data_IF_383673374935
#
_entry.id   IF_383673374935
#
_cell.length_a   1.000
_cell.length_b   1.000
_cell.length_c   1.000
_cell.angle_alpha   90.00
_cell.angle_beta   90.00
_cell.angle_gamma   90.00
#
_symmetry.space_group_name_H-M   'P 1'
#
loop_
_entity.id
_entity.type
_entity.pdbx_description
1 polymer ?
#
# COMPACT_ATOMS: atom_id res chain seq x y z
N UNK A 1 -16.60 -2.62 -20.07
CA UNK A 1 -16.68 -2.76 -18.26
C UNK A 1 -15.53 -3.22 -17.54
N UNK A 2 -14.81 -2.11 -16.91
CA UNK A 2 -13.58 -2.55 -16.34
C UNK A 2 -14.08 -3.41 -15.09
N UNK A 3 -13.36 -4.67 -14.86
CA UNK A 3 -13.80 -5.62 -13.88
C UNK A 3 -13.52 -5.25 -12.47
N UNK A 4 -14.15 -5.28 -11.67
CA UNK A 4 -13.92 -4.79 -9.98
C UNK A 4 -12.76 -5.10 -9.63
N UNK A 5 -12.03 -6.00 -9.77
CA UNK A 5 -10.34 -5.72 -9.42
C UNK A 5 -9.38 -4.66 -10.19
N UNK A 6 -9.92 -4.54 -11.41
CA UNK A 6 -8.92 -2.97 -12.45
C UNK A 6 -9.74 -2.15 -11.68
N UNK A 7 -11.23 -1.76 -10.80
CA UNK A 7 -11.60 -0.37 -10.33
C UNK A 7 -11.23 -1.06 -8.69
N UNK A 8 -11.05 -1.90 -8.24
CA UNK A 8 -10.93 -2.18 -7.16
C UNK A 8 -8.60 -1.00 -6.74
N UNK A 9 -8.11 -1.59 -7.78
CA UNK A 9 -6.61 -1.19 -8.05
C UNK A 9 -6.49 0.07 -8.46
N UNK A 10 -7.45 0.84 -9.09
CA UNK A 10 -7.69 2.40 -9.41
C UNK A 10 -8.43 2.98 -8.16
N UNK A 11 -9.68 2.61 -7.31
CA UNK A 11 -9.86 3.48 -6.33
C UNK A 11 -8.99 3.30 -4.83
N UNK A 12 -7.64 2.15 -4.83
CA UNK A 12 -6.35 2.03 -4.02
C UNK A 12 -5.74 3.31 -4.18
N UNK A 13 -5.46 3.39 -5.31
CA UNK A 13 -4.54 4.60 -6.46
C UNK A 13 -5.09 6.40 -5.97
N UNK A 14 -6.37 6.35 -6.47
CA UNK A 14 -6.75 7.27 -6.38
C UNK A 14 -7.39 7.85 -4.92
N UNK A 15 -7.59 6.52 -3.73
CA UNK A 15 -7.61 7.33 -2.50
C UNK A 15 -6.04 7.13 -1.93
N UNK A 16 -5.34 6.81 -2.09
CA UNK A 16 -3.74 7.48 -2.06
C UNK A 16 -3.24 8.81 -2.43
N UNK A 17 -3.92 9.05 -3.63
CA UNK A 17 -3.88 10.86 -4.31
C UNK A 17 -4.45 11.31 -3.16
N UNK A 18 -5.55 11.02 -3.15
CA UNK A 18 -6.77 11.77 -2.04
C UNK A 18 -6.52 11.91 -0.84
N UNK A 19 -5.22 11.44 -0.26
CA UNK A 19 -5.04 10.51 1.03
C UNK A 19 -5.17 12.32 2.29
N UNK A 20 -4.54 12.94 1.78
CA UNK A 20 -4.22 14.25 2.70
C UNK A 20 -5.97 14.96 2.89
N UNK A 21 -6.54 15.35 1.45
CA UNK A 21 -7.83 16.19 1.80
C UNK A 21 -8.98 14.92 1.95
N UNK A 22 -8.57 13.64 2.18
CA UNK A 22 -9.70 12.99 2.59
C UNK A 22 -9.43 13.07 4.46
N UNK A 23 -8.31 13.23 4.76
CA UNK A 23 -8.16 12.92 6.39
C UNK A 23 -8.34 14.55 7.18
N UNK A 24 -8.42 15.87 6.24
CA UNK A 24 -8.45 16.69 6.71
C UNK A 24 -9.93 17.04 6.54
N UNK A 25 -11.18 16.61 5.45
CA UNK A 25 -12.27 16.62 5.56
C UNK A 25 -13.29 15.52 6.68
N UNK A 26 -12.46 14.75 6.72
CA UNK A 26 -13.17 13.87 8.10
C UNK A 26 -12.92 14.61 8.99
N UNK A 27 -11.58 15.07 9.74
CA UNK A 27 -11.41 15.94 10.70
C UNK A 27 -12.31 17.36 10.81
N UNK A 28 -12.94 17.85 9.74
CA UNK A 28 -13.81 18.70 9.67
C UNK A 28 -15.01 18.67 10.37
N UNK A 29 -15.37 17.47 9.42
CA UNK A 29 -16.84 16.27 9.64
C UNK A 29 -16.93 15.82 11.09
N UNK A 30 -15.84 15.44 11.50
CA UNK A 30 -15.53 15.27 13.13
C UNK A 30 -15.61 15.69 13.88
N UNK A 31 -15.26 17.36 13.82
CA UNK A 31 -15.85 18.19 14.51
C UNK A 31 -17.01 18.90 14.52
N UNK A 32 -17.70 18.34 13.57
CA UNK A 32 -19.15 19.08 13.27
C UNK A 32 -20.02 18.01 13.59
N UNK A 33 -19.51 17.24 14.74
CA UNK A 33 -20.14 16.29 15.26
C UNK A 33 -20.67 15.00 14.51
N UNK A 34 -20.40 14.97 13.33
CA UNK A 34 -20.73 14.17 12.41
C UNK A 34 -20.12 12.22 13.03
N UNK A 35 -20.83 11.51 13.11
CA UNK A 35 -20.84 10.04 13.89
C UNK A 35 -20.01 8.96 13.09
N UNK A 36 -20.09 9.54 12.16
CA UNK A 36 -18.81 8.05 10.66
C UNK A 36 -17.96 8.96 10.51
N UNK A 37 -17.62 9.64 10.63
CA UNK A 37 -16.30 10.65 10.55
C UNK A 37 -15.47 10.39 11.71
N UNK A 38 -16.36 10.69 12.50
CA UNK A 38 -15.51 10.35 14.41
C UNK A 38 -15.23 8.61 14.07
N UNK A 39 -15.48 7.55 13.94
CA UNK A 39 -15.36 6.42 13.74
C UNK A 39 -13.96 6.23 12.97
N UNK A 40 -13.66 7.18 11.44
CA UNK A 40 -13.05 6.72 10.25
C UNK A 40 -11.58 7.64 10.49
N UNK A 41 -11.75 8.95 11.43
CA UNK A 41 -10.83 9.65 11.26
C UNK A 41 -9.75 9.37 12.44
N UNK A 42 -9.58 8.39 12.88
CA UNK A 42 -9.12 8.16 14.16
C UNK A 42 -7.88 6.78 13.29
N UNK A 43 -8.92 6.05 13.28
CA UNK A 43 -8.09 4.64 12.02
C UNK A 43 -7.53 5.24 10.75
N UNK A 44 -7.78 6.31 10.27
CA UNK A 44 -7.27 6.32 8.52
C UNK A 44 -6.36 7.03 9.18
N UNK A 45 -5.86 8.24 10.21
CA UNK A 45 -4.70 8.93 10.50
C UNK A 45 -3.94 7.97 11.50
N UNK A 46 -3.30 6.77 11.09
CA UNK A 46 -2.37 5.82 11.93
C UNK A 46 -1.02 5.72 10.80
N UNK A 47 -0.35 5.38 11.34
CA UNK A 47 1.14 5.37 10.61
C UNK A 47 1.00 4.01 9.76
N UNK A 48 0.53 3.11 10.50
CA UNK A 48 0.07 1.69 9.95
C UNK A 48 -0.88 2.02 8.65
N UNK A 49 -2.03 2.72 8.96
CA UNK A 49 -2.98 2.54 7.35
C UNK A 49 -2.24 3.59 6.71
N UNK A 50 -1.10 4.62 6.71
CA UNK A 50 -0.64 4.87 5.55
C UNK A 50 0.41 4.46 4.77
N UNK A 51 0.90 3.54 5.95
CA UNK A 51 1.86 2.75 5.28
C UNK A 51 1.32 1.48 4.49
N UNK A 52 0.64 0.59 4.70
CA UNK A 52 -0.23 -0.33 4.27
C UNK A 52 -0.88 -0.19 2.73
N UNK A 53 -1.69 0.97 3.19
CA UNK A 53 -2.03 2.02 2.09
C UNK A 53 -1.09 2.09 0.83
N UNK A 54 -0.01 2.69 1.67
CA UNK A 54 0.96 2.86 0.37
C UNK A 54 1.78 1.41 -0.41
N UNK A 55 1.95 0.37 0.40
CA UNK A 55 2.14 -0.92 -0.02
C UNK A 55 1.12 -1.63 -0.91
N UNK A 56 0.01 -1.28 -0.37
CA UNK A 56 -0.82 -2.08 -1.56
C UNK A 56 -1.16 -1.16 -2.71
N UNK A 57 -1.03 -0.02 -2.83
CA UNK A 57 -0.88 0.83 -4.13
C UNK A 57 0.32 0.42 -4.69
N UNK A 58 1.21 0.20 -4.44
CA UNK A 58 2.69 0.47 -5.14
C UNK A 58 2.55 -1.12 -5.85
N UNK A 59 2.29 -2.25 -5.17
CA UNK A 59 2.23 -3.66 -5.57
C UNK A 59 1.17 -3.92 -6.57
N UNK A 60 -0.14 -3.72 -5.85
CA UNK A 60 -1.37 -3.83 -6.97
C UNK A 60 -0.99 -3.07 -8.14
N UNK A 61 -0.74 -2.07 -8.59
CA UNK A 61 0.05 -0.90 -9.18
C UNK A 61 0.89 -1.56 -10.45
N UNK A 62 1.58 -2.33 -9.84
CA UNK A 62 2.30 -3.63 -10.93
C UNK A 62 1.57 -4.59 -11.23
N UNK A 63 0.33 -5.01 -10.78
CA UNK A 63 -0.53 -6.18 -11.45
C UNK A 63 -1.80 -5.63 -12.18
N UNK A 64 -1.40 -3.80 -11.83
CA UNK A 64 -2.98 -3.66 -12.80
C UNK A 64 -2.77 -3.83 -14.34
N UNK A 65 -1.34 -3.42 -15.08
CA UNK A 65 -1.25 -3.65 -16.64
C UNK A 65 -1.68 -5.03 -16.66
N UNK A 66 -1.18 -5.87 -16.05
CA UNK A 66 -1.23 -7.45 -16.97
C UNK A 66 -3.21 -7.72 -16.46
N UNK A 67 -3.69 -7.42 -15.47
CA UNK A 67 -5.31 -7.32 -15.06
C UNK A 67 -6.08 -6.27 -16.54
N UNK A 68 -5.56 -5.11 -16.60
CA UNK A 68 -6.28 -4.94 -17.81
C UNK A 68 -6.03 -5.73 -19.42
N UNK A 69 -4.83 -6.14 -19.43
CA UNK A 69 -4.59 -6.89 -20.62
C UNK A 69 -5.38 -8.11 -20.90
N UNK A 70 -5.32 -9.29 -19.58
CA UNK A 70 -6.75 -10.21 -19.54
C UNK A 70 -7.79 -9.73 -19.24
N UNK A 71 -8.36 -8.98 -19.67
CA UNK A 71 -9.94 -8.32 -19.80
C UNK A 71 -10.08 -7.83 -21.27
N UNK A 72 -8.73 -7.89 -21.72
CA UNK A 72 -9.40 -7.37 -23.24
C UNK A 72 -10.30 -8.65 -24.13
N UNK A 73 -10.58 -7.96 -24.73
CA UNK A 73 -11.89 -8.96 -25.99
C UNK A 73 -11.00 -10.02 -26.81
N UNK A 74 -10.03 -9.62 -27.16
CA UNK A 74 -8.77 -10.22 -28.14
C UNK A 74 -8.07 -10.09 -27.50
N UNK A 75 -8.40 -11.64 -26.70
CA UNK A 75 -6.83 -11.67 -25.53
C UNK A 75 -5.41 -12.93 -26.42
N UNK A 76 -4.48 -11.92 -26.40
CA UNK A 76 -3.26 -12.61 -27.11
C UNK A 76 -2.93 -13.24 -25.70
N UNK A 77 -3.02 -15.37 -25.50
CA UNK A 77 -2.41 -15.50 -24.47
C UNK A 77 -0.36 -15.83 -25.01
N UNK A 78 0.23 -15.35 -25.80
CA UNK A 78 1.63 -15.54 -25.85
C UNK A 78 1.73 -14.09 -25.08
N UNK A 79 0.97 -12.78 -25.15
CA UNK A 79 1.87 -11.56 -25.08
C UNK A 79 1.57 -11.88 -23.58
N UNK A 80 -0.27 -12.29 -22.91
CA UNK A 80 -0.56 -12.33 -21.44
C UNK A 80 0.78 -13.64 -20.70
N UNK A 81 0.81 -14.64 -21.09
CA UNK A 81 2.76 -15.22 -21.14
C UNK A 81 3.66 -14.53 -20.38
N UNK A 82 3.74 -13.67 -21.81
CA UNK A 82 4.99 -12.89 -21.72
C UNK A 82 5.01 -12.02 -20.57
N UNK A 83 3.83 -11.25 -20.58
CA UNK A 83 3.56 -9.92 -19.49
C UNK A 83 4.00 -10.65 -17.92
N UNK A 84 3.06 -11.96 -17.42
CA UNK A 84 3.46 -12.54 -16.58
C UNK A 84 4.65 -12.64 -15.87
N UNK A 85 5.40 -13.42 -17.12
CA UNK A 85 6.92 -13.27 -17.36
C UNK A 85 7.63 -12.63 -16.56
N UNK A 86 7.41 -10.99 -17.45
CA UNK A 86 7.97 -10.11 -17.31
C UNK A 86 7.66 -9.19 -15.71
N UNK A 87 6.29 -9.38 -15.19
CA UNK A 87 5.62 -9.39 -13.78
C UNK A 87 6.56 -10.06 -12.76
N UNK A 88 6.75 -11.18 -12.63
CA UNK A 88 7.40 -12.65 -12.06
C UNK A 88 8.95 -11.71 -11.83
N UNK A 89 9.83 -11.58 -12.77
CA UNK A 89 10.98 -11.23 -12.64
C UNK A 89 10.98 -9.65 -12.32
N UNK A 90 9.73 -9.15 -12.32
CA UNK A 90 9.97 -7.30 -11.53
C UNK A 90 9.45 -7.91 -10.20
N UNK A 91 9.01 -8.56 -9.56
CA UNK A 91 8.31 -9.19 -8.06
C UNK A 91 10.10 -9.45 -7.04
N UNK A 92 10.80 -10.71 -8.25
CA UNK A 92 12.19 -10.90 -7.68
C UNK A 92 13.36 -9.83 -7.81
N UNK A 93 13.21 -8.84 -8.74
CA UNK A 93 14.01 -7.72 -8.58
C UNK A 93 13.27 -6.96 -7.57
N UNK A 94 12.41 -6.88 -7.11
CA UNK A 94 11.92 -5.86 -6.21
C UNK A 94 12.60 -6.52 -4.54
N UNK A 95 12.19 -8.04 -4.56
CA UNK A 95 12.67 -8.98 -3.63
C UNK A 95 13.92 -8.55 -3.25
N UNK A 96 14.83 -8.84 -4.22
CA UNK A 96 16.36 -8.35 -4.52
C UNK A 96 17.11 -7.36 -3.96
N UNK A 97 16.18 -6.04 -3.99
CA UNK A 97 16.37 -5.00 -3.79
C UNK A 97 15.64 -4.67 -2.77
N UNK A 98 14.46 -5.22 -2.22
CA UNK A 98 13.66 -4.68 -0.97
C UNK A 98 14.21 -3.61 -0.01
N UNK A 99 15.36 -3.94 0.19
CA UNK A 99 15.73 -3.02 1.17
C UNK A 99 15.67 -1.19 0.82
N UNK A 100 16.43 -1.06 -0.44
CA UNK A 100 16.58 0.22 -1.43
C UNK A 100 14.86 0.66 -1.34
N UNK A 101 14.30 -0.37 -2.37
CA UNK A 101 13.40 0.10 -3.07
C UNK A 101 11.87 0.60 -2.27
N UNK A 102 12.14 -0.46 -0.89
CA UNK A 102 10.90 -0.29 0.23
C UNK A 102 11.33 1.21 0.66
N UNK A 103 12.66 1.74 1.27
CA UNK A 103 13.21 2.32 1.86
C UNK A 103 12.83 3.92 0.90
N UNK A 104 13.13 3.86 -0.05
CA UNK A 104 13.21 5.39 -1.30
C UNK A 104 12.73 5.26 -1.80
N UNK A 105 10.94 4.41 -1.85
CA UNK A 105 10.10 4.70 -2.73
C UNK A 105 8.44 4.79 -1.65
N UNK A 106 8.58 3.31 -0.85
CA UNK A 106 7.13 3.07 -0.47
C UNK A 106 7.33 3.74 0.68
N UNK A 107 8.54 3.98 1.89
CA UNK A 107 8.41 4.46 3.02
C UNK A 107 8.54 6.07 3.06
N UNK A 108 9.52 6.51 2.10
CA UNK A 108 9.49 7.74 2.10
C UNK A 108 8.08 8.21 1.45
N UNK A 109 7.13 7.89 1.05
CA UNK A 109 5.93 8.34 0.07
C UNK A 109 4.98 8.40 1.80
N UNK A 110 4.90 7.11 2.42
CA UNK A 110 4.30 6.86 3.57
C UNK A 110 4.71 8.13 4.69
N UNK A 111 5.90 8.48 4.61
CA UNK A 111 6.70 9.78 5.52
C UNK A 111 6.22 10.60 5.07
N UNK A 112 6.03 11.03 4.16
CA UNK A 112 5.54 12.80 3.65
C UNK A 112 4.19 12.76 4.11
N UNK A 113 3.47 11.77 3.51
CA UNK A 113 1.80 11.66 4.17
C UNK A 113 1.62 11.61 5.48
N UNK A 114 2.36 11.05 6.11
CA UNK A 114 2.24 11.08 7.30
C UNK A 114 3.02 12.11 8.14
N UNK A 115 4.12 12.69 7.67
CA UNK A 115 4.60 15.03 7.87
C UNK A 115 3.55 15.73 7.84
N UNK A 116 2.57 15.43 6.57
CA UNK A 116 1.39 16.29 6.50
C UNK A 116 0.44 16.56 7.31
N UNK A 117 0.13 15.26 7.51
CA UNK A 117 -1.05 14.64 8.76
C UNK A 117 -0.51 14.91 10.45
N UNK A 118 0.44 15.16 10.52
CA UNK A 118 1.40 15.34 11.46
C UNK A 118 1.27 14.03 12.61
N UNK A 119 1.13 12.71 11.77
CA UNK A 119 1.12 11.28 12.45
C UNK A 119 2.91 10.77 12.43
N UNK A 120 3.34 10.38 13.91
CA UNK A 120 4.57 10.12 13.47
C UNK A 120 4.56 8.39 13.34
N UNK A 121 6.11 8.49 12.54
CA UNK A 121 6.51 6.94 11.95
C UNK A 121 6.11 6.17 13.27
N UNK A 122 5.64 5.71 13.42
CA UNK A 122 5.68 4.11 14.52
C UNK A 122 5.72 2.38 14.00
N UNK A 123 5.98 1.54 14.40
CA UNK A 123 6.04 -0.01 14.62
C UNK A 123 4.67 -0.02 15.57
N UNK A 124 3.95 -0.69 15.10
CA UNK A 124 2.73 -1.25 15.91
C UNK A 124 2.74 -1.91 17.38
N UNK A 125 2.60 -0.98 18.49
CA UNK A 125 2.30 -1.76 19.47
C UNK A 125 2.49 -3.51 20.08
N UNK A 126 1.58 -4.04 19.13
CA UNK A 126 1.47 -5.45 19.36
C UNK A 126 2.76 -6.14 19.20
N UNK A 127 3.79 -5.85 18.34
CA UNK A 127 5.18 -6.31 17.99
C UNK A 127 6.10 -5.85 19.28
N UNK A 128 5.83 -4.78 19.36
CA UNK A 128 6.77 -4.13 20.28
C UNK A 128 6.74 -4.62 21.91
N UNK A 129 5.28 -5.18 21.81
CA UNK A 129 5.16 -6.31 23.22
C UNK A 129 6.17 -7.35 23.25
N UNK A 130 6.02 -8.06 22.05
CA UNK A 130 6.42 -9.79 21.71
C UNK A 130 7.78 -9.53 21.31
N UNK A 131 8.68 -8.40 21.12
CA UNK A 131 10.15 -8.95 20.62
C UNK A 131 10.92 -8.03 22.00
N UNK A 132 10.10 -7.06 22.67
CA UNK A 132 11.18 -6.34 23.72
C UNK A 132 11.03 -4.76 23.28
N UNK A 133 11.66 -4.31 23.98
CA UNK A 133 11.68 -2.43 23.81
C UNK A 133 13.31 -1.81 22.85
N UNK A 134 14.00 -2.97 22.30
CA UNK A 134 15.02 -2.79 21.36
C UNK A 134 14.09 -1.98 20.06
N UNK A 135 14.68 -1.07 20.20
CA UNK A 135 14.30 0.21 19.15
C UNK A 135 14.09 -0.45 17.91
N UNK A 136 12.67 -0.82 17.75
CA UNK A 136 12.22 -1.51 16.37
C UNK A 136 12.62 -0.79 15.06
N UNK A 137 13.35 -0.31 14.35
CA UNK A 137 12.82 0.73 13.08
C UNK A 137 11.60 0.75 12.08
N UNK A 138 10.58 1.03 12.12
CA UNK A 138 9.61 1.00 11.76
C UNK A 138 9.82 0.77 10.59
N UNK A 139 10.64 1.31 9.41
CA UNK A 139 10.76 1.26 8.17
C UNK A 139 11.28 -0.68 7.89
N UNK A 140 12.21 -1.24 9.05
CA UNK A 140 12.55 -2.31 8.80
C UNK A 140 10.90 -3.39 9.15
N UNK A 141 10.37 -2.87 10.13
CA UNK A 141 9.15 -3.50 10.31
C UNK A 141 8.18 -3.71 9.47
N UNK A 142 8.24 -2.95 8.59
CA UNK A 142 7.06 -3.00 7.69
C UNK A 142 7.57 -3.45 6.26
N UNK A 143 8.56 -3.22 5.80
CA UNK A 143 9.38 -4.54 5.30
C UNK A 143 9.32 -5.48 5.73
N UNK A 144 9.75 -6.13 6.32
CA UNK A 144 9.68 -7.63 6.73
C UNK A 144 8.76 -8.56 6.84
N UNK A 145 7.41 -7.56 7.74
CA UNK A 145 6.20 -8.06 8.18
C UNK A 145 5.32 -7.97 7.21
N UNK A 146 5.32 -6.76 6.41
CA UNK A 146 4.26 -5.97 5.75
C UNK A 146 4.24 -6.83 3.99
N UNK A 147 5.51 -5.64 4.06
CA UNK A 147 5.63 -5.73 2.50
C UNK A 147 6.39 -7.11 1.53
N UNK A 148 7.14 -7.41 2.44
CA UNK A 148 7.58 -9.12 1.62
C UNK A 148 6.62 -9.66 2.02
N UNK A 149 6.08 -10.51 2.79
CA UNK A 149 4.84 -11.46 2.84
C UNK A 149 4.29 -10.75 1.81
N UNK A 150 3.70 -9.83 1.59
CA UNK A 150 2.62 -9.18 0.57
C UNK A 150 3.10 -9.92 -0.44
N UNK A 151 4.30 -9.02 -1.17
CA UNK A 151 5.49 -9.49 -2.36
C UNK A 151 5.31 -11.14 -2.52
N UNK A 152 5.66 -11.62 -2.06
CA UNK A 152 5.48 -13.16 -1.83
C UNK A 152 4.48 -13.78 -2.21
N UNK A 153 3.25 -13.36 -1.31
CA UNK A 153 1.58 -13.69 -1.90
C UNK A 153 1.28 -13.51 -3.20
N UNK A 154 1.53 -12.60 -3.70
CA UNK A 154 1.44 -11.82 -5.12
C UNK A 154 2.33 -13.13 -6.22
N UNK A 155 2.99 -13.40 -5.63
CA UNK A 155 4.38 -14.40 -6.49
C UNK A 155 3.77 -16.00 -6.30
N UNK A 156 3.20 -16.65 -5.19
CA UNK A 156 2.79 -17.65 -5.10
C UNK A 156 1.11 -17.51 -5.59
N UNK A 157 0.50 -16.86 -5.89
CA UNK A 157 -0.89 -17.08 -6.70
C UNK A 157 -1.19 -16.49 -8.25
#
# INVERSE_FOLDING_TARGET
CETRWVERNVAIETFLELYIPISNTLDVLRIEEDSTSQQLYHPINTFETIICTCIACFLLGEVTPLSRLLQTPTIDFGIAHHHVSSLLKTFDAREADAINYFKNIVFEQAKEIAKELLVQSTAPRTYQRRHGQDILDPEEFYRDQVFLPFLRELKAN
#
